data_IF_000778633968
#
_entry.id   IF_000778633968
#
_cell.length_a   1.000
_cell.length_b   1.000
_cell.length_c   1.000
_cell.angle_alpha   90.00
_cell.angle_beta   90.00
_cell.angle_gamma   90.00
#
_symmetry.space_group_name_H-M   'P 1'
#
loop_
_entity.id
_entity.type
_entity.pdbx_description
1 polymer ?
#
# COMPACT_ATOMS: atom_id res chain seq x y z
N UNK A 1 -11.05 5.46 7.84
CA UNK A 1 -10.74 6.68 6.42
C UNK A 1 -9.60 6.91 6.19
N UNK A 2 -8.91 6.48 5.21
CA UNK A 2 -7.32 7.35 5.39
C UNK A 2 -7.39 8.56 4.77
N UNK A 3 -7.25 9.73 5.40
CA UNK A 3 -7.46 11.50 5.19
C UNK A 3 -6.91 11.53 3.84
N UNK A 4 -7.31 12.56 3.02
CA UNK A 4 -5.99 13.40 1.88
C UNK A 4 -4.94 13.52 2.44
N UNK A 5 -4.88 13.93 3.83
CA UNK A 5 -3.65 14.11 4.53
C UNK A 5 -2.51 13.34 4.68
N UNK A 6 -3.18 12.23 4.77
CA UNK A 6 -2.42 10.77 5.02
C UNK A 6 -1.71 10.10 4.01
N UNK A 7 -2.81 10.50 2.60
CA UNK A 7 -2.35 9.70 1.58
C UNK A 7 -1.57 10.84 0.72
N UNK A 8 -1.49 11.72 1.07
CA UNK A 8 -0.76 13.47 -0.15
C UNK A 8 0.89 12.73 1.20
N UNK A 9 0.88 12.60 2.39
CA UNK A 9 2.39 12.38 2.85
C UNK A 9 2.68 11.03 2.62
N UNK A 10 1.99 9.82 2.38
CA UNK A 10 2.78 9.11 2.24
C UNK A 10 2.90 8.65 0.32
N UNK A 11 2.50 9.49 -0.10
CA UNK A 11 2.21 9.14 -1.90
C UNK A 11 2.71 10.25 -2.60
N UNK A 12 2.94 11.18 -1.76
CA UNK A 12 2.94 12.61 -2.79
C UNK A 12 2.41 13.18 -3.72
N UNK A 13 2.34 13.74 -4.66
CA UNK A 13 1.36 13.90 -5.97
C UNK A 13 0.77 13.05 -6.72
N UNK A 14 1.39 11.28 -6.31
CA UNK A 14 0.89 10.13 -7.34
C UNK A 14 -0.84 10.24 -6.82
N UNK A 15 -0.46 10.79 -4.86
CA UNK A 15 -2.11 10.56 -4.05
C UNK A 15 -3.44 11.37 -5.49
N UNK A 16 -2.71 12.38 -5.71
CA UNK A 16 -4.12 13.18 -6.83
C UNK A 16 -5.03 12.30 -8.07
N UNK A 17 -3.94 11.19 -8.26
CA UNK A 17 -3.98 10.65 -9.38
C UNK A 17 -5.07 9.24 -9.02
N UNK A 18 -4.57 8.99 -7.80
CA UNK A 18 -4.61 7.42 -7.08
C UNK A 18 -6.33 7.30 -6.28
N UNK A 19 -7.37 8.19 -6.85
CA UNK A 19 -8.73 8.17 -6.56
C UNK A 19 -9.24 6.94 -6.16
N UNK A 20 -9.03 5.79 -7.46
CA UNK A 20 -8.67 4.67 -6.96
C UNK A 20 -8.26 4.03 -6.38
N UNK A 21 -6.97 4.02 -6.11
CA UNK A 21 -6.16 3.99 -5.14
C UNK A 21 -7.09 3.60 -3.45
N UNK A 22 -7.33 5.02 -3.30
CA UNK A 22 -8.10 5.35 -2.35
C UNK A 22 -9.09 4.58 -1.88
N UNK A 23 -10.12 4.42 -3.24
CA UNK A 23 -11.39 3.42 -2.86
C UNK A 23 -10.71 2.26 -3.06
N UNK A 24 -10.25 1.59 -3.99
CA UNK A 24 -9.71 0.10 -3.98
C UNK A 24 -9.06 0.20 -2.19
N UNK A 25 -8.20 0.70 -1.54
CA UNK A 25 -7.53 0.59 -0.19
C UNK A 25 -8.90 0.71 1.16
N UNK A 26 -10.06 1.46 0.75
CA UNK A 26 -11.18 1.55 1.41
C UNK A 26 -11.80 0.23 1.64
N UNK A 27 -12.46 0.06 0.45
CA UNK A 27 -12.90 -1.06 0.34
C UNK A 27 -12.25 -2.69 0.36
N UNK A 28 -10.91 -2.69 0.75
CA UNK A 28 -10.06 -3.81 0.81
C UNK A 28 -10.04 -3.54 2.60
N UNK A 29 -10.47 -2.50 3.19
CA UNK A 29 -10.56 -2.47 4.91
C UNK A 29 -11.71 -2.74 4.91
N UNK A 30 -12.82 -2.45 4.40
CA UNK A 30 -14.49 -3.15 4.87
C UNK A 30 -14.35 -4.54 5.26
N UNK A 31 -13.43 -5.25 4.14
CA UNK A 31 -13.37 -6.83 4.25
C UNK A 31 -12.47 -7.04 4.86
N UNK A 32 -11.71 -6.41 5.47
CA UNK A 32 -10.49 -7.28 6.57
C UNK A 32 -11.32 -6.76 8.01
N UNK A 33 -11.92 -5.28 8.00
CA UNK A 33 -12.81 -4.95 9.27
C UNK A 33 -13.89 -5.89 9.24
N UNK A 34 -13.99 -6.96 10.27
CA UNK A 34 -15.59 -7.87 10.49
C UNK A 34 -14.68 -9.35 11.34
N UNK A 35 -15.91 -9.83 12.15
CA UNK A 35 -15.53 -10.59 12.93
C UNK A 35 -15.90 -12.10 11.65
N UNK A 36 -14.93 -13.60 11.84
CA UNK A 36 -15.43 -14.23 10.84
C UNK A 36 -16.26 -15.03 11.47
N UNK A 37 -17.56 -15.75 10.70
CA UNK A 37 -18.65 -16.34 11.20
C UNK A 37 -17.76 -17.70 11.79
N UNK A 38 -16.83 -18.00 11.11
CA UNK A 38 -16.07 -19.30 11.86
C UNK A 38 -15.19 -19.43 13.07
N UNK A 39 -15.01 -17.93 13.30
CA UNK A 39 -14.50 -17.58 15.00
C UNK A 39 -15.63 -17.75 15.92
N UNK A 40 -17.10 -17.61 15.46
CA UNK A 40 -18.17 -18.05 16.35
C UNK A 40 -18.51 -19.70 16.32
N UNK A 41 -18.85 -19.70 14.66
CA UNK A 41 -19.44 -21.38 15.06
C UNK A 41 -18.06 -22.08 14.38
N UNK A 42 -16.97 -22.84 14.91
CA UNK A 42 -16.13 -23.21 13.86
C UNK A 42 -16.41 -24.88 13.11
N UNK A 43 -17.67 -25.30 13.87
CA UNK A 43 -18.24 -26.42 13.26
C UNK A 43 -19.41 -26.52 11.90
N UNK A 44 -19.63 -25.07 11.49
CA UNK A 44 -20.01 -24.88 10.36
C UNK A 44 -20.12 -24.94 8.91
N UNK A 45 -20.25 -26.28 8.40
CA UNK A 45 -19.75 -26.03 6.88
C UNK A 45 -20.35 -24.56 5.82
N UNK A 46 -21.29 -24.01 6.43
CA UNK A 46 -21.81 -22.62 5.93
C UNK A 46 -20.94 -21.35 5.88
N UNK A 47 -19.98 -21.76 7.26
CA UNK A 47 -18.93 -20.43 7.96
C UNK A 47 -17.45 -20.78 7.26
N UNK A 48 -17.37 -22.12 6.85
CA UNK A 48 -16.30 -22.69 6.01
C UNK A 48 -16.45 -21.94 4.49
N UNK A 49 -17.80 -22.61 3.87
CA UNK A 49 -17.63 -21.13 2.50
C UNK A 49 -17.89 -20.30 2.43
N UNK A 50 -17.97 -19.79 3.11
CA UNK A 50 -18.12 -17.79 3.93
C UNK A 50 -16.74 -17.52 3.57
N UNK A 51 -15.94 -17.92 4.66
CA UNK A 51 -14.43 -17.92 4.77
C UNK A 51 -13.86 -17.76 3.81
N UNK A 52 -13.82 -19.23 2.38
CA UNK A 52 -13.09 -19.27 1.53
C UNK A 52 -13.83 -18.47 0.46
N UNK A 53 -14.40 -17.98 0.17
CA UNK A 53 -15.18 -16.41 -0.25
C UNK A 53 -13.98 -15.21 0.17
N UNK A 54 -14.42 -14.96 1.21
CA UNK A 54 -13.57 -14.17 1.70
C UNK A 54 -11.76 -14.00 1.79
N UNK A 55 -11.74 -14.86 1.92
CA UNK A 55 -10.00 -15.52 1.27
C UNK A 55 -10.08 -15.16 0.02
N UNK A 56 -10.60 -15.98 -1.05
CA UNK A 56 -10.56 -15.40 -2.55
C UNK A 56 -10.63 -13.96 -2.73
N UNK A 57 -11.67 -13.17 -2.36
CA UNK A 57 -11.89 -11.94 -2.59
C UNK A 57 -10.42 -11.21 -2.01
N UNK A 58 -10.13 -11.35 -0.76
CA UNK A 58 -8.71 -10.87 -0.61
C UNK A 58 -7.77 -10.78 -1.31
N UNK A 59 -7.46 -12.11 -1.18
CA UNK A 59 -6.33 -12.11 -3.08
C UNK A 59 -6.69 -11.65 -3.78
N UNK A 60 -7.69 -11.73 -4.47
CA UNK A 60 -7.64 -10.37 -5.73
C UNK A 60 -7.88 -9.05 -5.14
N UNK A 61 -8.21 -8.58 -4.20
CA UNK A 61 -8.20 -7.48 -3.70
C UNK A 61 -6.65 -7.08 -3.68
N UNK A 62 -5.74 -8.13 -2.59
CA UNK A 62 -4.67 -7.74 -2.66
C UNK A 62 -3.62 -7.63 -4.04
N UNK A 63 -4.11 -8.75 -4.96
CA UNK A 63 -3.42 -8.78 -6.25
C UNK A 63 -3.44 -6.83 -7.08
N UNK A 64 -4.97 -6.85 -6.64
CA UNK A 64 -4.88 -5.41 -7.51
C UNK A 64 -4.24 -4.22 -6.71
N UNK A 65 -4.47 -4.07 -4.96
CA UNK A 65 -3.27 -3.23 -4.66
C UNK A 65 -1.87 -3.47 -4.85
N UNK A 66 -1.51 -4.33 -4.68
CA UNK A 66 0.50 -4.44 -5.51
C UNK A 66 0.24 -4.28 -6.67
N UNK A 67 -0.28 -4.02 -7.67
CA UNK A 67 -0.13 -3.54 -8.69
C UNK A 67 -0.59 -1.91 -8.70
N UNK A 68 -1.06 -1.49 -8.22
CA UNK A 68 -1.48 0.08 -7.88
C UNK A 68 0.14 0.50 -6.79
N UNK A 69 0.26 -0.15 -6.24
CA UNK A 69 1.44 -0.30 -5.25
C UNK A 69 2.71 0.42 -6.12
N UNK A 70 3.14 -1.15 -6.92
CA UNK A 70 4.08 -1.06 -8.17
C UNK A 70 3.89 0.44 -8.76
N UNK A 71 2.94 0.37 -9.25
CA UNK A 71 3.02 1.81 -10.03
C UNK A 71 3.31 2.92 -9.64
N UNK A 72 3.29 3.34 -8.19
CA UNK A 72 3.32 4.19 -7.06
C UNK A 72 4.83 3.95 -7.55
N UNK A 73 5.24 3.11 -6.92
CA UNK A 73 6.72 2.98 -6.71
C UNK A 73 7.77 3.05 -7.81
N UNK A 74 7.07 2.51 -9.13
CA UNK A 74 7.68 2.58 -10.29
C UNK A 74 7.73 4.01 -10.94
N UNK A 75 7.10 5.22 -10.76
CA UNK A 75 6.41 6.89 -10.68
C UNK A 75 7.96 7.48 -10.09
N UNK A 76 7.97 7.14 -8.56
CA UNK A 76 8.85 7.69 -7.68
C UNK A 76 10.64 7.46 -8.22
N UNK A 77 10.74 5.90 -8.61
CA UNK A 77 11.93 5.79 -9.20
C UNK A 77 11.79 6.63 -10.24
N UNK A 78 11.41 6.52 -11.37
CA UNK A 78 11.27 6.93 -12.57
C UNK A 78 11.83 9.13 -12.67
N UNK A 79 10.68 9.33 -11.23
CA UNK A 79 11.11 11.01 -10.98
C UNK A 79 12.25 11.48 -10.60
N UNK A 80 12.52 10.12 -9.48
CA UNK A 80 14.23 10.08 -9.55
C UNK A 80 15.60 10.10 -9.98
N UNK A 81 15.12 9.53 -11.19
CA UNK A 81 15.87 9.07 -12.06
C UNK A 81 16.28 10.35 -13.20
N UNK A 82 14.76 10.72 -13.53
CA UNK A 82 15.05 12.06 -14.43
C UNK A 82 15.44 13.10 -13.92
N UNK A 83 15.40 13.42 -12.65
CA UNK A 83 16.02 14.53 -11.47
C UNK A 83 17.80 14.40 -11.24
N UNK A 84 18.11 13.52 -11.80
CA UNK A 84 19.66 13.36 -12.05
C UNK A 84 19.90 13.02 -10.62
N UNK A 85 19.46 12.26 -9.78
CA UNK A 85 19.81 12.18 -8.52
C UNK A 85 19.77 13.17 -7.55
N UNK A 86 19.27 14.17 -7.75
CA UNK A 86 18.54 15.09 -6.74
C UNK A 86 17.56 14.82 -6.30
N UNK A 87 17.93 15.71 -5.01
CA UNK A 87 16.78 14.93 -3.63
C UNK A 87 15.58 15.72 -3.98
N UNK A 88 14.80 15.64 -5.56
CA UNK A 88 13.28 16.72 -5.77
C UNK A 88 12.58 15.36 -5.46
N UNK A 89 11.84 15.07 -4.47
CA UNK A 89 11.04 14.17 -3.57
C UNK A 89 9.51 14.58 -4.45
N UNK A 90 8.82 13.54 -4.76
CA UNK A 90 7.87 13.24 -5.33
C UNK A 90 6.70 13.69 -4.37
N UNK A 91 6.65 14.52 -3.39
CA UNK A 91 5.47 15.65 -2.48
C UNK A 91 5.21 16.53 -3.82
N UNK A 92 4.49 17.07 -3.37
CA UNK A 92 3.05 18.10 -4.05
C UNK A 92 4.11 19.60 -3.78
N UNK A 93 5.25 19.79 -2.80
CA UNK A 93 6.10 20.37 -2.68
C UNK A 93 7.38 20.68 -3.17
N UNK A 94 7.54 19.57 -3.85
CA UNK A 94 8.91 18.68 -4.15
C UNK A 94 10.16 18.52 -3.10
N UNK A 95 9.37 17.77 -1.51
CA UNK A 95 9.89 17.37 -0.41
C UNK A 95 9.43 16.04 -0.40
N UNK A 96 10.54 15.09 -0.01
CA UNK A 96 10.37 13.85 0.30
C UNK A 96 9.13 13.33 0.82
N UNK A 97 8.41 12.27 0.24
CA UNK A 97 7.27 11.58 0.95
C UNK A 97 8.22 10.14 1.41
N UNK A 98 6.72 9.37 1.45
CA UNK A 98 7.44 8.08 3.10
C UNK A 98 8.02 7.49 1.50
N UNK A 99 7.56 7.14 0.77
CA UNK A 99 7.46 6.41 -0.79
C UNK A 99 9.52 6.32 -1.56
N UNK A 100 9.45 7.94 -1.09
CA UNK A 100 10.68 8.58 -1.12
C UNK A 100 11.63 8.19 -0.35
N UNK A 101 11.16 7.89 1.28
CA UNK A 101 12.30 7.63 1.99
C UNK A 101 12.40 6.63 2.34
N UNK A 102 11.83 5.15 1.85
CA UNK A 102 12.22 3.81 1.70
C UNK A 102 12.88 3.61 0.98
N UNK A 103 12.54 4.51 -0.52
CA UNK A 103 13.35 4.01 -1.36
C UNK A 103 15.03 4.20 -0.79
N UNK A 104 14.89 5.54 -0.59
CA UNK A 104 16.49 5.98 -0.08
C UNK A 104 17.28 5.26 0.77
N UNK A 105 16.24 4.72 1.78
CA UNK A 105 16.78 3.33 2.62
C UNK A 105 17.20 2.46 2.68
N UNK A 106 16.79 1.47 1.09
CA UNK A 106 16.99 0.29 0.11
C UNK A 106 18.18 1.34 -0.36
N UNK A 107 18.47 2.10 -1.17
CA UNK A 107 19.38 2.30 -1.68
C UNK A 107 20.75 3.10 -1.01
N UNK A 108 20.52 3.50 0.19
CA UNK A 108 22.01 3.61 0.75
C UNK A 108 22.33 2.18 1.58
N UNK A 109 21.55 1.02 1.62
CA UNK A 109 21.97 0.05 2.46
C UNK A 109 22.32 -0.23 4.09
N UNK A 110 22.15 1.08 4.48
CA UNK A 110 22.21 1.42 5.82
C UNK A 110 21.61 0.51 6.94
N UNK A 111 20.42 -0.23 6.39
CA UNK A 111 20.14 -0.59 7.27
C UNK A 111 20.25 -1.96 7.56
N UNK A 112 20.46 -1.96 9.42
CA UNK A 112 20.74 -3.80 9.32
C UNK A 112 19.79 -4.83 8.98
N UNK A 113 18.98 -4.53 8.73
CA UNK A 113 17.80 -5.59 8.27
C UNK A 113 17.37 -4.80 6.57
N UNK A 114 18.00 -5.19 5.49
CA UNK A 114 17.87 -5.18 4.03
C UNK A 114 15.89 -5.07 3.74
N UNK A 115 15.42 -4.05 2.81
CA UNK A 115 14.38 -4.12 2.99
C UNK A 115 14.37 -4.02 1.20
N UNK A 116 13.33 -4.81 0.57
CA UNK A 116 12.80 -4.98 -0.81
C UNK A 116 11.45 -3.87 -0.92
N UNK A 117 10.95 -4.30 -2.20
CA UNK A 117 9.75 -3.54 -2.04
C UNK A 117 8.37 -3.82 -1.79
N UNK A 118 8.18 -5.60 -1.51
CA UNK A 118 7.28 -5.65 -0.64
C UNK A 118 7.01 -5.31 0.91
N UNK A 119 8.19 -5.26 1.37
CA UNK A 119 8.74 -4.55 3.12
C UNK A 119 7.85 -3.12 2.77
N UNK A 120 8.18 -2.20 1.62
CA UNK A 120 7.65 -0.65 1.54
C UNK A 120 5.79 -0.92 1.00
N UNK A 121 5.69 -1.62 0.40
CA UNK A 121 4.26 -1.98 0.18
C UNK A 121 3.19 -2.23 1.34
N UNK A 122 4.11 -3.49 1.97
CA UNK A 122 3.26 -3.74 3.85
C UNK A 122 3.27 -2.29 4.36
N UNK A 123 4.06 -1.70 4.57
CA UNK A 123 4.09 -0.71 5.30
C UNK A 123 2.75 0.03 4.74
N UNK A 124 3.02 0.38 3.90
CA UNK A 124 2.07 1.60 2.81
C UNK A 124 0.54 0.82 2.91
N UNK A 125 0.30 -0.63 2.83
CA UNK A 125 -0.63 -1.09 3.14
C UNK A 125 -1.29 -1.13 4.68
N UNK A 126 -0.77 -1.00 5.64
CA UNK A 126 -0.89 -0.85 6.97
C UNK A 126 -1.70 -0.25 7.72
N UNK A 127 -2.81 -0.80 8.16
CA UNK A 127 -3.48 0.34 8.98
C UNK A 127 -2.68 0.13 10.70
N UNK A 128 -2.38 1.87 10.86
CA UNK A 128 -1.94 1.89 12.39
C UNK A 128 -3.85 1.85 12.84
#
# INVERSE_FOLDING_TARGET
MASSVTCRAAFGAACKDSEMLLKTMADSLKMVGGFEIVDLFPSSRIAGVMSWRKLWLMRVMRRRLDAILDDVIARHRSNRAESGGRRLGNSEFGSEDLVDVFLRAKEEGQLQYPIDDNNIKAVLFVKS
#
